data_IF_786043672289
#
_entry.id   IF_786043672289
#
_cell.length_a   1.000
_cell.length_b   1.000
_cell.length_c   1.000
_cell.angle_alpha   90.00
_cell.angle_beta   90.00
_cell.angle_gamma   90.00
#
_symmetry.space_group_name_H-M   'P 1'
#
loop_
_entity.id
_entity.type
_entity.pdbx_description
1 polymer ?
#
# COMPACT_ATOMS: atom_id res chain seq x y z
N UNK A 1 19.07 -19.60 61.61
CA UNK A 1 19.36 -19.24 60.49
C UNK A 1 18.00 -19.63 59.46
N UNK A 2 17.96 -18.56 58.96
CA UNK A 2 16.79 -18.05 58.01
C UNK A 2 17.05 -17.83 56.73
N UNK A 3 16.79 -18.84 55.93
CA UNK A 3 17.13 -18.91 53.94
C UNK A 3 16.43 -18.55 53.69
N UNK A 4 16.89 -16.64 53.14
CA UNK A 4 15.72 -16.11 52.20
C UNK A 4 15.82 -16.88 50.81
N UNK A 5 15.01 -17.16 50.28
CA UNK A 5 14.94 -17.21 48.96
C UNK A 5 14.52 -16.54 47.91
N UNK A 6 15.34 -15.43 46.99
CA UNK A 6 14.88 -14.96 46.45
C UNK A 6 14.98 -15.76 45.28
N UNK A 7 13.62 -15.35 44.49
CA UNK A 7 12.83 -16.24 43.10
C UNK A 7 12.87 -14.56 42.46
N UNK A 8 14.24 -14.81 41.77
CA UNK A 8 14.26 -13.91 40.18
C UNK A 8 13.08 -14.60 38.97
N UNK A 9 11.89 -13.96 39.13
CA UNK A 9 11.31 -13.93 38.12
C UNK A 9 11.65 -12.84 36.82
N UNK A 10 12.17 -13.69 35.72
CA UNK A 10 12.88 -13.14 34.75
C UNK A 10 11.74 -12.81 33.59
N UNK A 11 11.13 -11.55 33.38
CA UNK A 11 9.72 -11.39 32.58
C UNK A 11 10.06 -11.41 31.17
N UNK A 12 10.29 -12.22 30.65
CA UNK A 12 10.87 -12.82 29.41
C UNK A 12 9.41 -11.72 28.69
N UNK A 13 9.63 -10.25 28.18
CA UNK A 13 9.25 -9.79 27.10
C UNK A 13 9.12 -9.93 26.08
N UNK A 14 8.47 -11.06 25.72
CA UNK A 14 7.63 -11.04 24.15
C UNK A 14 7.31 -9.76 23.41
N UNK A 15 8.58 -9.10 22.40
CA UNK A 15 7.61 -8.56 21.59
C UNK A 15 6.98 -9.49 20.16
N UNK A 16 5.47 -8.99 20.40
CA UNK A 16 5.00 -9.45 19.24
C UNK A 16 4.76 -8.45 18.67
N UNK A 17 5.40 -8.49 17.38
CA UNK A 17 5.42 -7.98 16.21
C UNK A 17 3.66 -7.78 16.02
N UNK A 18 3.16 -6.98 15.98
CA UNK A 18 1.79 -6.98 15.46
C UNK A 18 2.16 -6.69 14.02
N UNK A 19 2.34 -7.54 12.96
CA UNK A 19 2.20 -6.70 11.28
C UNK A 19 0.58 -6.34 11.27
N UNK A 20 0.53 -4.87 10.40
CA UNK A 20 -0.81 -4.74 10.46
C UNK A 20 -1.93 -4.62 10.03
N UNK A 21 -1.46 -5.54 9.08
CA UNK A 21 -2.39 -6.31 8.04
C UNK A 21 -2.04 -7.48 8.28
N UNK A 22 -3.09 -8.34 8.08
CA UNK A 22 -2.61 -10.57 7.56
C UNK A 22 -2.09 -10.34 6.54
N UNK A 23 -0.96 -10.95 5.96
CA UNK A 23 -1.03 -11.20 4.67
C UNK A 23 -1.94 -12.63 4.43
N UNK A 24 -1.97 -12.51 2.92
CA UNK A 24 -3.74 -13.66 2.50
C UNK A 24 -2.33 -14.91 2.39
N UNK A 25 -3.63 -15.91 2.72
CA UNK A 25 -2.30 -17.20 2.60
C UNK A 25 -1.49 -17.47 1.12
N UNK A 26 -2.57 -16.49 -0.24
CA UNK A 26 -1.83 -17.28 -1.09
C UNK A 26 -0.72 -16.45 -1.38
N UNK A 27 -0.50 -14.95 -0.68
CA UNK A 27 0.13 -14.13 -1.44
C UNK A 27 -0.51 -13.24 -2.07
N UNK A 28 -1.49 -12.93 -2.47
CA UNK A 28 -2.38 -12.26 -3.27
C UNK A 28 -3.76 -12.31 -2.90
N UNK A 29 -4.14 -10.88 -3.35
CA UNK A 29 -5.80 -10.15 -3.43
C UNK A 29 -5.67 -9.61 -4.82
N UNK A 30 -6.79 -10.65 -5.50
CA UNK A 30 -7.53 -9.93 -6.48
C UNK A 30 -8.82 -10.01 -6.46
N UNK A 31 -9.36 -8.40 -7.45
CA UNK A 31 -10.40 -8.27 -7.49
C UNK A 31 -11.04 -7.69 -8.50
N UNK A 32 -11.90 -8.11 -9.59
CA UNK A 32 -12.66 -7.81 -10.58
C UNK A 32 -13.17 -6.49 -10.74
N UNK A 33 -13.40 -5.21 -11.23
CA UNK A 33 -13.52 -4.12 -11.88
C UNK A 33 -14.67 -4.19 -12.26
N UNK A 34 -15.85 -3.98 -11.60
CA UNK A 34 -17.14 -4.52 -12.22
C UNK A 34 -18.10 -3.01 -12.71
N UNK A 35 -18.62 -2.39 -13.80
CA UNK A 35 -18.98 -1.49 -14.10
C UNK A 35 -20.44 -2.25 -15.05
N UNK A 36 -21.67 -1.90 -14.62
CA UNK A 36 -22.85 -2.26 -15.03
C UNK A 36 -23.00 -3.36 -15.28
N UNK A 37 -22.26 -4.03 -14.38
CA UNK A 37 -23.05 -5.37 -14.42
C UNK A 37 -21.49 -6.13 -15.43
N UNK A 38 -20.68 -5.30 -16.16
CA UNK A 38 -19.86 -6.14 -16.58
C UNK A 38 -18.74 -6.22 -16.29
N UNK A 39 -17.47 -7.23 -16.26
CA UNK A 39 -16.34 -7.00 -15.71
C UNK A 39 -15.60 -5.84 -16.94
N UNK A 40 -15.15 -4.92 -16.40
CA UNK A 40 -13.80 -4.19 -17.24
C UNK A 40 -12.64 -3.68 -16.94
N UNK A 41 -11.95 -4.57 -15.94
CA UNK A 41 -11.06 -4.83 -15.40
C UNK A 41 -10.53 -5.41 -13.89
N UNK A 42 -9.57 -5.59 -13.46
CA UNK A 42 -8.76 -6.38 -12.79
C UNK A 42 -7.76 -5.66 -11.85
N UNK A 43 -7.76 -5.76 -10.77
CA UNK A 43 -7.22 -5.15 -9.50
C UNK A 43 -6.01 -6.66 -8.88
N UNK A 44 -4.99 -6.68 -8.84
CA UNK A 44 -4.04 -7.72 -8.46
C UNK A 44 -2.76 -7.08 -7.47
N UNK A 45 -2.83 -7.04 -6.62
CA UNK A 45 -1.85 -7.32 -5.17
C UNK A 45 -1.17 -8.28 -4.60
N UNK A 46 0.11 -8.37 -4.70
CA UNK A 46 1.13 -9.52 -4.86
C UNK A 46 1.82 -9.32 -3.30
N UNK A 47 1.74 -10.37 -2.78
CA UNK A 47 2.80 -9.77 -1.20
C UNK A 47 3.85 -10.76 -1.37
N UNK A 48 5.35 -10.03 -1.13
CA UNK A 48 6.44 -11.08 -0.80
C UNK A 48 7.26 -10.55 0.31
N UNK A 49 7.00 -11.62 1.37
CA UNK A 49 7.53 -11.24 3.12
C UNK A 49 8.91 -11.76 2.50
N UNK A 50 9.40 -10.73 3.12
CA UNK A 50 11.14 -10.68 3.58
C UNK A 50 11.09 -10.45 5.14
N UNK A 51 12.22 -11.30 5.61
CA UNK A 51 12.17 -11.14 6.91
C UNK A 51 12.28 -9.90 7.83
N UNK A 52 12.46 -8.47 7.17
CA UNK A 52 12.35 -7.47 8.08
C UNK A 52 11.51 -6.35 7.20
N UNK A 53 10.73 -7.21 6.14
CA UNK A 53 10.06 -6.00 5.46
C UNK A 53 8.56 -6.81 4.43
N UNK A 54 7.56 -6.35 4.06
CA UNK A 54 6.63 -6.89 3.14
C UNK A 54 6.44 -5.61 1.58
N UNK A 55 6.87 -6.00 1.15
CA UNK A 55 7.22 -6.18 -0.45
C UNK A 55 5.30 -5.75 -0.69
N UNK A 56 4.80 -5.05 -1.78
CA UNK A 56 3.68 -5.19 -2.36
C UNK A 56 3.43 -4.68 -3.31
N UNK A 57 3.49 -5.60 -4.90
CA UNK A 57 3.00 -5.34 -6.02
C UNK A 57 1.60 -5.09 -6.65
N UNK A 58 1.47 -4.02 -7.10
CA UNK A 58 -0.30 -4.14 -6.85
C UNK A 58 -0.07 -3.32 -8.52
N UNK A 59 -1.14 -3.96 -9.79
CA UNK A 59 -1.43 -3.92 -10.49
C UNK A 59 -2.66 -3.70 -11.17
N UNK A 60 -3.47 -2.15 -11.51
CA UNK A 60 -4.57 -2.13 -11.93
C UNK A 60 -5.07 -1.98 -13.19
N UNK A 61 -5.81 -2.57 -14.17
CA UNK A 61 -5.81 -2.23 -15.50
C UNK A 61 -7.58 -2.48 -15.45
N UNK A 62 -7.63 -1.66 -16.52
CA UNK A 62 -9.16 -0.82 -16.82
C UNK A 62 -9.01 -0.61 -18.11
N UNK A 63 -9.87 -1.34 -18.99
CA UNK A 63 -10.58 -1.81 -20.20
C UNK A 63 -12.22 -1.72 -20.83
N UNK A 64 -12.55 -0.17 -21.04
CA UNK A 64 -13.84 -0.25 -21.19
C UNK A 64 -13.93 0.11 -22.50
N UNK A 65 -14.71 -0.72 -23.69
CA UNK A 65 -15.16 -1.07 -25.04
C UNK A 65 -16.96 -0.63 -24.87
N UNK A 66 -17.05 0.05 -25.85
CA UNK A 66 -18.15 0.27 -26.90
C UNK A 66 -18.61 -0.34 -27.74
N UNK A 67 -19.30 -0.79 -28.16
CA UNK A 67 -19.35 -1.66 -29.57
C UNK A 67 -18.36 -2.38 -29.72
N UNK A 68 -17.63 -2.94 -29.09
CA UNK A 68 -16.11 -3.60 -29.23
C UNK A 68 -14.86 -2.95 -29.98
N UNK A 69 -15.20 -1.34 -29.75
CA UNK A 69 -14.52 -0.11 -29.84
C UNK A 69 -13.74 0.22 -28.47
N UNK A 70 -12.66 0.20 -28.11
CA UNK A 70 -11.97 0.93 -27.05
C UNK A 70 -12.55 2.42 -26.89
N UNK A 71 -12.84 2.44 -25.85
CA UNK A 71 -13.35 3.70 -25.35
C UNK A 71 -12.76 4.34 -23.85
N UNK A 72 -12.12 3.60 -23.51
CA UNK A 72 -10.78 3.91 -22.50
C UNK A 72 -10.11 2.77 -21.91
N UNK A 73 -8.99 2.75 -21.61
CA UNK A 73 -7.69 2.52 -20.90
C UNK A 73 -7.31 2.97 -19.42
N UNK A 74 -6.98 1.96 -19.09
CA UNK A 74 -6.04 2.84 -17.42
C UNK A 74 -5.27 1.46 -17.13
N UNK A 75 -4.02 2.24 -16.54
CA UNK A 75 -3.11 1.30 -16.47
C UNK A 75 -2.46 2.20 -14.86
N UNK A 76 -2.39 0.85 -13.95
CA UNK A 76 -1.63 1.98 -12.40
C UNK A 76 -0.64 0.64 -12.01
N UNK A 77 0.74 0.39 -11.51
CA UNK A 77 1.61 -0.19 -11.37
C UNK A 77 2.00 0.59 -9.74
N UNK A 78 1.77 -0.08 -9.15
CA UNK A 78 2.70 0.21 -7.56
C UNK A 78 3.70 -0.66 -7.12
N UNK A 79 4.73 -0.16 -6.27
CA UNK A 79 5.94 -1.37 -5.63
C UNK A 79 5.45 -0.54 -4.26
N UNK A 80 4.85 -0.82 -3.22
CA UNK A 80 5.22 -0.68 -1.55
C UNK A 80 5.85 -1.43 -1.16
N UNK A 81 6.35 -0.72 -0.12
CA UNK A 81 7.45 -1.46 1.05
C UNK A 81 7.06 -0.85 2.52
N UNK A 82 6.78 -2.22 3.05
CA UNK A 82 6.44 -1.88 4.48
C UNK A 82 7.43 -2.32 5.56
N UNK A 83 7.89 -1.48 6.61
CA UNK A 83 9.02 -2.56 7.94
C UNK A 83 7.91 -2.25 8.56
N UNK A 84 7.74 -3.57 9.88
CA UNK A 84 7.03 -3.15 11.04
C UNK A 84 5.41 -2.58 11.52
N UNK A 85 5.09 -2.86 10.03
CA UNK A 85 3.47 -1.62 9.61
C UNK A 85 3.87 -0.65 9.18
N UNK A 86 4.50 -0.04 9.20
CA UNK A 86 4.93 1.43 8.72
C UNK A 86 5.28 1.32 7.17
N UNK A 87 4.30 2.56 6.44
CA UNK A 87 4.89 2.46 5.20
C UNK A 87 5.78 2.99 4.85
N UNK A 88 6.71 2.38 4.29
CA UNK A 88 8.18 3.50 4.44
C UNK A 88 8.70 3.78 2.42
N UNK A 89 7.68 2.97 1.72
CA UNK A 89 8.67 3.57 0.31
C UNK A 89 7.35 3.15 -0.83
N UNK A 90 7.21 4.05 -1.65
CA UNK A 90 6.39 3.76 -3.02
C UNK A 90 7.21 4.04 -3.90
N UNK A 91 6.84 3.40 -5.09
CA UNK A 91 7.74 3.35 -6.62
C UNK A 91 6.13 2.88 -7.47
N UNK A 92 5.48 4.03 -7.91
CA UNK A 92 3.99 4.05 -8.53
C UNK A 92 4.26 4.53 -9.99
N UNK A 93 3.88 3.97 -10.89
CA UNK A 93 3.63 4.50 -12.43
C UNK A 93 1.90 4.58 -12.82
N UNK A 94 1.07 5.32 -13.52
CA UNK A 94 0.33 5.63 -13.86
C UNK A 94 -0.42 6.28 -15.17
N UNK A 95 -1.16 5.47 -15.73
CA UNK A 95 -1.43 5.56 -17.58
C UNK A 95 -2.89 5.94 -17.53
N UNK A 96 -3.72 6.87 -17.99
CA UNK A 96 -4.37 7.50 -17.74
C UNK A 96 -5.17 7.11 -19.63
N UNK A 97 -4.35 6.77 -20.72
CA UNK A 97 -4.30 6.54 -21.90
C UNK A 97 -4.46 8.17 -22.78
N UNK A 98 -5.12 9.59 -21.98
CA UNK A 98 -4.99 10.70 -22.37
C UNK A 98 -4.24 11.28 -22.37
N UNK A 99 -2.96 10.85 -22.96
CA UNK A 99 -1.39 11.53 -22.52
C UNK A 99 -1.20 11.85 -21.38
N UNK A 100 -1.75 11.52 -19.84
CA UNK A 100 -1.66 11.92 -18.54
C UNK A 100 -0.80 10.62 -18.33
N UNK A 101 0.36 10.81 -17.82
CA UNK A 101 0.74 9.44 -17.21
C UNK A 101 1.60 10.55 -15.99
N UNK A 102 1.79 9.35 -14.62
CA UNK A 102 2.11 10.06 -13.04
C UNK A 102 3.17 8.98 -12.59
N UNK A 103 4.25 9.64 -12.74
CA UNK A 103 5.52 8.80 -11.42
C UNK A 103 4.80 9.34 -10.34
N UNK A 104 5.18 8.40 -9.24
CA UNK A 104 5.51 8.54 -7.74
C UNK A 104 6.21 7.76 -7.49
N UNK A 105 7.32 8.64 -6.41
CA UNK A 105 8.06 7.87 -5.67
C UNK A 105 7.89 8.75 -4.70
N UNK A 106 8.00 7.86 -3.25
CA UNK A 106 7.85 8.26 -1.74
C UNK A 106 8.96 7.21 -1.10
N UNK A 107 9.20 8.38 0.00
CA UNK A 107 10.41 7.42 0.68
C UNK A 107 9.92 8.00 2.02
N UNK A 108 10.03 6.98 3.23
CA UNK A 108 10.13 7.88 4.75
C UNK A 108 11.44 8.52 4.92
N UNK A 109 11.60 9.15 5.01
CA UNK A 109 12.58 10.35 5.91
C UNK A 109 12.92 10.84 7.27
N UNK A 110 13.37 10.67 8.35
CA UNK A 110 13.75 10.87 9.31
C UNK A 110 12.28 10.60 10.26
N UNK A 111 11.20 12.05 9.87
CA UNK A 111 10.05 12.00 10.65
C UNK A 111 8.71 12.37 9.74
N UNK A 112 9.24 11.71 8.35
CA UNK A 112 8.41 12.46 7.11
C UNK A 112 8.09 11.38 6.41
N UNK A 113 6.87 11.44 5.64
CA UNK A 113 7.08 11.01 4.47
C UNK A 113 6.85 11.54 3.28
N UNK A 114 8.38 11.78 2.74
CA UNK A 114 8.14 12.60 1.27
C UNK A 114 8.46 11.27 0.01
N UNK A 115 7.33 12.33 -0.81
CA UNK A 115 6.94 11.65 -1.87
C UNK A 115 7.09 12.92 -2.95
N UNK A 116 7.28 12.25 -4.63
CA UNK A 116 6.72 13.42 -5.61
C UNK A 116 5.86 13.14 -6.63
N UNK A 117 4.72 13.54 -6.99
CA UNK A 117 3.68 13.54 -7.95
C UNK A 117 3.18 14.40 -9.16
N UNK A 118 1.80 14.33 -9.24
CA UNK A 118 1.69 15.44 -9.94
C UNK A 118 1.98 16.77 -9.72
N UNK A 119 1.93 17.13 -8.53
CA UNK A 119 1.95 18.22 -8.06
C UNK A 119 3.51 18.55 -7.27
N UNK A 120 4.42 18.04 -7.80
CA UNK A 120 5.49 18.14 -7.41
C UNK A 120 5.84 17.38 -5.63
N UNK A 121 6.88 17.89 -4.87
CA UNK A 121 7.66 17.26 -3.92
C UNK A 121 6.60 17.56 -2.85
N UNK A 122 6.05 16.77 -2.43
CA UNK A 122 5.24 16.38 -0.96
C UNK A 122 5.50 15.88 0.31
N UNK A 123 5.77 16.86 1.09
CA UNK A 123 6.44 16.35 2.51
C UNK A 123 4.98 15.69 3.70
N UNK A 124 4.69 14.75 4.11
CA UNK A 124 3.47 14.51 4.74
C UNK A 124 4.12 13.78 5.80
N UNK A 125 3.06 13.15 6.70
CA UNK A 125 3.32 12.69 8.15
C UNK A 125 3.86 11.51 7.80
N UNK A 126 4.43 10.88 8.44
CA UNK A 126 4.99 9.93 8.99
C UNK A 126 4.21 8.61 8.65
N UNK A 127 3.14 8.78 9.35
CA UNK A 127 2.30 7.91 9.55
C UNK A 127 1.30 8.20 8.28
N UNK A 128 1.26 8.67 7.07
CA UNK A 128 0.37 8.74 6.01
C UNK A 128 -0.10 7.25 5.53
N UNK A 129 -1.38 7.17 5.36
CA UNK A 129 -1.83 5.74 4.74
C UNK A 129 -1.99 6.12 3.53
N UNK A 130 -1.70 5.17 2.57
CA UNK A 130 -1.49 4.91 1.13
C UNK A 130 -2.91 4.77 0.90
N UNK A 131 -3.31 5.00 -0.37
CA UNK A 131 -5.21 4.85 -0.89
C UNK A 131 -4.39 3.84 -1.90
N UNK A 132 -4.82 2.50 -0.88
CA UNK A 132 -4.98 1.15 -2.04
C UNK A 132 -5.59 0.31 -1.37
N UNK A 133 -6.39 -0.84 -2.30
CA UNK A 133 -7.40 -1.20 -2.36
C UNK A 133 -7.40 -3.00 -1.31
N UNK A 134 -5.98 -3.08 -0.92
CA UNK A 134 -5.61 -4.21 -0.22
C UNK A 134 -6.16 -3.98 1.28
N UNK A 135 -5.70 -2.23 1.80
CA UNK A 135 -5.38 -2.29 3.09
C UNK A 135 -6.79 -1.56 3.78
N UNK A 136 -7.69 -2.29 4.49
CA UNK A 136 -9.15 -1.45 5.10
C UNK A 136 -8.35 -0.21 5.84
N UNK A 137 -7.40 -0.22 6.40
CA UNK A 137 -7.25 0.54 7.60
C UNK A 137 -7.38 2.08 6.81
N UNK A 138 -6.69 2.44 5.22
CA UNK A 138 -7.23 3.65 4.59
C UNK A 138 -8.72 3.88 4.84
N UNK A 139 -9.99 3.73 5.38
CA UNK A 139 -10.91 4.36 5.83
C UNK A 139 -11.55 4.45 6.82
N UNK A 140 -10.42 4.58 7.60
CA UNK A 140 -10.53 5.23 8.95
C UNK A 140 -9.35 6.49 9.20
N UNK A 141 -9.17 6.40 8.09
CA UNK A 141 -8.31 8.03 8.01
C UNK A 141 -8.23 9.34 7.55
N UNK A 142 -8.63 10.54 7.80
CA UNK A 142 -8.99 11.82 7.42
C UNK A 142 -8.78 12.06 6.04
N UNK A 143 -7.34 12.04 5.92
CA UNK A 143 -6.15 12.06 4.99
C UNK A 143 -5.46 10.75 4.36
N UNK A 144 -5.42 10.30 3.11
CA UNK A 144 -4.70 9.54 2.13
C UNK A 144 -3.52 9.95 1.38
N UNK A 145 -2.94 9.08 1.12
CA UNK A 145 -1.76 9.71 0.12
C UNK A 145 -2.33 8.69 -1.58
N UNK A 146 -2.92 10.02 -2.37
CA UNK A 146 -3.36 8.90 -3.59
C UNK A 146 -2.31 8.66 -4.32
N UNK A 147 -2.04 7.36 -4.22
CA UNK A 147 -1.05 6.58 -5.24
C UNK A 147 -1.11 6.71 -6.66
N UNK A 148 -2.42 7.29 -7.15
CA UNK A 148 -2.56 7.29 -8.85
C UNK A 148 -1.62 8.45 -9.00
N UNK A 149 -1.89 9.72 -8.22
CA UNK A 149 -1.49 10.78 -8.58
C UNK A 149 -0.70 11.61 -7.70
N UNK A 150 -0.38 10.42 -6.61
CA UNK A 150 0.91 11.04 -5.83
C UNK A 150 0.43 12.89 -5.16
N UNK A 151 -0.85 13.15 -4.25
CA UNK A 151 -1.68 13.79 -3.84
C UNK A 151 -2.24 13.02 -2.42
N UNK A 152 -2.36 14.16 -1.22
CA UNK A 152 -3.15 13.72 -0.12
C UNK A 152 -4.91 14.24 -0.73
N UNK A 153 -5.71 13.37 -0.25
CA UNK A 153 -7.10 13.20 -0.20
C UNK A 153 -7.93 12.93 0.70
#
# INVERSE_FOLDING_TARGET
MKYIFIICLSIFSSCVFSQPFPIPEDNEVSYDVIRKKKNIGSLISKFEDNEDSVVIHSVLKINVKVLFIPAYKFFQETKETWKNGEFVSIDGFTDFEDDREYKIIGNDEDNFFIASGMDGELKLDKNIVPLNYWNIEMLNEKEVFDTQKGIVR
#
